data_IF_213862951118
#
_entry.id   IF_213862951118
#
_cell.length_a   1.000
_cell.length_b   1.000
_cell.length_c   1.000
_cell.angle_alpha   90.00
_cell.angle_beta   90.00
_cell.angle_gamma   90.00
#
_symmetry.space_group_name_H-M   'P 1'
#
loop_
_entity.id
_entity.type
_entity.pdbx_description
1 polymer ?
#
# COMPACT_ATOMS: atom_id res chain seq x y z
N UNK A 1 20.25 -12.74 13.28
CA UNK A 1 21.45 -12.09 14.00
C UNK A 1 21.14 -11.51 15.21
N UNK A 2 21.82 -12.23 15.96
CA UNK A 2 21.36 -11.20 17.63
C UNK A 2 22.31 -10.26 17.64
N UNK A 3 21.79 -9.32 18.13
CA UNK A 3 23.11 -8.23 18.54
C UNK A 3 22.56 -7.68 19.87
N UNK A 4 24.18 -8.01 20.57
CA UNK A 4 24.33 -7.54 22.09
C UNK A 4 24.54 -5.75 21.73
N UNK A 5 24.12 -5.11 20.93
CA UNK A 5 23.39 -3.44 20.84
C UNK A 5 23.15 -3.21 19.62
N UNK A 6 21.94 -2.42 19.70
CA UNK A 6 21.23 -1.94 18.53
C UNK A 6 21.88 -0.71 17.74
N UNK A 7 21.69 -0.28 16.95
CA UNK A 7 21.99 1.52 16.22
C UNK A 7 20.64 2.03 16.94
N UNK A 8 21.36 3.24 16.74
CA UNK A 8 19.71 4.17 17.24
C UNK A 8 19.10 4.64 15.83
N UNK A 9 18.46 4.86 15.55
CA UNK A 9 17.57 5.29 14.51
C UNK A 9 18.24 6.74 13.82
N UNK A 10 18.47 7.36 12.61
CA UNK A 10 18.85 7.89 12.47
C UNK A 10 17.94 9.73 12.60
N UNK A 11 18.86 10.79 13.19
CA UNK A 11 18.35 11.71 13.23
C UNK A 11 17.09 12.01 12.55
N UNK A 12 17.05 11.97 10.86
CA UNK A 12 16.38 12.12 9.80
C UNK A 12 15.39 11.24 9.63
N UNK A 13 15.52 10.23 10.57
CA UNK A 13 14.15 8.98 10.08
C UNK A 13 12.75 9.60 10.24
N UNK A 14 12.13 9.37 8.93
CA UNK A 14 10.96 9.36 8.69
C UNK A 14 10.02 8.62 9.65
N UNK A 15 9.67 9.18 10.62
CA UNK A 15 8.65 8.75 11.88
C UNK A 15 7.11 9.56 11.06
N UNK A 16 6.32 8.38 10.39
CA UNK A 16 5.21 8.73 10.13
C UNK A 16 3.80 8.11 10.41
N UNK A 17 2.83 8.52 9.74
CA UNK A 17 1.86 7.89 9.07
C UNK A 17 1.32 8.29 8.31
N UNK A 18 0.18 7.32 7.17
CA UNK A 18 -0.39 7.42 6.16
C UNK A 18 -2.15 7.20 6.09
N UNK A 19 -2.41 7.80 4.92
CA UNK A 19 -3.67 7.48 4.56
C UNK A 19 -3.79 7.07 2.77
N UNK A 20 -5.12 7.01 2.13
CA UNK A 20 -5.32 6.97 0.42
C UNK A 20 -7.10 7.67 0.85
N UNK A 21 -6.84 8.65 -0.48
CA UNK A 21 -7.29 9.50 -0.87
C UNK A 21 -9.14 9.24 -0.12
N UNK A 22 -9.97 8.41 -1.49
CA UNK A 22 -10.97 7.48 -1.42
C UNK A 22 -11.24 7.03 0.03
N UNK A 23 -10.23 6.81 0.50
CA UNK A 23 -10.22 5.96 2.31
C UNK A 23 -11.00 6.96 3.46
N UNK A 24 -10.62 8.48 2.93
CA UNK A 24 -10.40 9.61 3.66
C UNK A 24 -10.83 10.74 3.58
N UNK A 25 -11.21 11.07 2.31
CA UNK A 25 -11.08 12.50 2.07
C UNK A 25 -12.65 12.36 2.20
N UNK A 26 -14.01 12.01 1.32
CA UNK A 26 -15.05 12.32 1.44
C UNK A 26 -15.27 13.44 0.14
N UNK A 27 -16.30 13.78 0.20
CA UNK A 27 -16.49 15.37 -0.95
C UNK A 27 -16.17 14.67 -2.63
N UNK A 28 -16.94 13.62 -2.83
CA UNK A 28 -16.67 12.56 -4.09
C UNK A 28 -16.95 13.49 -5.48
N UNK A 29 -17.77 14.93 -5.62
CA UNK A 29 -18.48 15.19 -6.52
C UNK A 29 -18.12 17.12 -6.43
N UNK A 30 -17.61 17.48 -5.00
CA UNK A 30 -17.22 18.93 -4.44
C UNK A 30 -15.96 19.45 -5.34
N UNK A 31 -16.08 20.66 -5.87
CA UNK A 31 -14.92 21.33 -6.55
C UNK A 31 -14.51 20.77 -8.05
N UNK A 32 -15.60 19.83 -8.93
CA UNK A 32 -14.95 20.08 -9.96
C UNK A 32 -14.47 18.36 -10.15
N UNK A 33 -14.68 17.88 -8.69
CA UNK A 33 -14.35 16.14 -9.01
C UNK A 33 -15.43 15.58 -9.78
N UNK A 34 -14.71 14.60 -10.34
CA UNK A 34 -15.78 13.56 -11.06
C UNK A 34 -15.62 12.38 -10.73
N UNK A 35 -15.87 11.21 -10.89
CA UNK A 35 -16.06 9.60 -10.66
C UNK A 35 -14.79 9.13 -10.64
N UNK A 36 -14.41 8.42 -9.48
CA UNK A 36 -13.32 7.39 -9.84
C UNK A 36 -14.07 6.25 -10.06
N UNK A 37 -13.64 4.92 -10.29
CA UNK A 37 -13.57 3.38 -10.45
C UNK A 37 -14.52 3.08 -9.18
N UNK A 38 -14.40 3.77 -8.03
CA UNK A 38 -14.44 3.58 -7.08
C UNK A 38 -15.78 3.66 -5.86
N UNK A 39 -15.93 5.03 -7.08
CA UNK A 39 -17.70 5.85 -6.75
C UNK A 39 -18.17 4.99 -7.52
N UNK A 40 -18.15 4.20 -8.51
CA UNK A 40 -19.13 3.47 -9.10
C UNK A 40 -19.53 2.03 -8.47
N UNK A 41 -18.30 1.74 -8.31
CA UNK A 41 -17.94 -0.31 -8.02
C UNK A 41 -18.46 -0.32 -6.81
N UNK A 42 -18.26 0.65 -5.23
CA UNK A 42 -18.96 0.24 -4.28
C UNK A 42 -20.32 0.53 -4.14
N UNK A 43 -21.27 1.14 -5.14
CA UNK A 43 -22.76 1.12 -5.28
C UNK A 43 -23.13 0.07 -6.38
N UNK A 44 -22.57 -1.08 -6.62
CA UNK A 44 -22.64 -2.31 -6.98
C UNK A 44 -23.55 -2.73 -5.39
N UNK A 45 -25.06 -3.31 -5.71
CA UNK A 45 -25.61 -3.92 -4.50
C UNK A 45 -24.43 -5.25 -3.86
N UNK A 46 -24.57 -4.96 -2.60
CA UNK A 46 -23.81 -6.00 -1.74
C UNK A 46 -22.21 -6.10 -2.33
N UNK A 47 -21.49 -5.14 -2.83
CA UNK A 47 -20.10 -5.00 -3.14
C UNK A 47 -19.64 -4.89 -1.49
N UNK A 48 -19.70 -3.51 -0.70
CA UNK A 48 -19.64 -3.53 0.32
C UNK A 48 -20.25 -3.56 1.69
N UNK A 49 -19.44 -3.77 2.55
CA UNK A 49 -20.16 -4.46 3.86
C UNK A 49 -21.02 -2.92 4.46
N UNK A 50 -22.65 -3.62 4.71
CA UNK A 50 -23.88 -2.19 5.22
C UNK A 50 -23.69 -1.44 3.76
N UNK A 51 -23.27 -1.80 2.55
CA UNK A 51 -23.28 -0.49 1.27
C UNK A 51 -22.64 0.61 1.74
N UNK A 52 -21.35 0.43 2.61
CA UNK A 52 -20.29 1.77 2.91
C UNK A 52 -19.40 2.16 1.48
N UNK A 53 -19.61 3.27 1.77
CA UNK A 53 -19.09 3.91 0.65
C UNK A 53 -17.95 5.40 0.95
N UNK A 54 -17.21 5.81 -0.32
CA UNK A 54 -16.16 6.83 0.35
C UNK A 54 -16.80 8.58 0.00
N UNK A 55 -18.61 8.66 -0.31
CA UNK A 55 -19.14 9.90 -0.34
C UNK A 55 -18.77 11.16 0.95
N UNK A 56 -18.48 10.19 2.06
CA UNK A 56 -17.98 10.90 3.38
C UNK A 56 -16.56 10.68 3.76
N UNK A 57 -16.61 9.69 3.85
CA UNK A 57 -15.75 8.58 4.48
C UNK A 57 -15.34 8.91 5.99
N UNK A 58 -14.10 9.61 6.09
CA UNK A 58 -13.97 10.36 7.33
C UNK A 58 -13.81 12.20 7.49
N UNK A 59 -14.13 12.57 5.95
CA UNK A 59 -14.44 13.94 6.04
C UNK A 59 -12.95 14.54 5.92
N UNK A 60 -11.91 13.78 5.89
CA UNK A 60 -10.46 14.70 5.86
C UNK A 60 -10.47 16.20 4.76
N UNK A 61 -11.46 15.61 4.10
CA UNK A 61 -11.23 16.89 2.79
C UNK A 61 -11.37 18.01 3.21
N UNK A 62 -12.57 18.36 4.37
CA UNK A 62 -13.07 19.68 4.52
C UNK A 62 -12.37 19.59 6.56
N UNK A 63 -11.92 18.86 6.82
CA UNK A 63 -11.03 18.89 7.82
C UNK A 63 -9.66 18.45 8.02
N UNK A 64 -8.98 18.58 6.98
CA UNK A 64 -7.27 18.16 7.41
C UNK A 64 -6.72 19.42 8.19
N UNK A 65 -7.16 20.35 8.19
CA UNK A 65 -6.88 21.05 9.23
C UNK A 65 -6.44 20.87 10.52
N UNK A 66 -7.62 20.11 10.94
CA UNK A 66 -8.38 19.60 12.47
C UNK A 66 -7.03 18.47 12.25
N UNK A 67 -7.11 17.40 11.83
CA UNK A 67 -6.36 16.33 11.49
C UNK A 67 -4.64 16.77 11.04
N UNK A 68 -3.94 17.58 10.61
CA UNK A 68 -2.38 18.18 10.52
C UNK A 68 -2.12 18.81 12.00
N UNK A 69 -3.35 19.16 12.44
CA UNK A 69 -3.01 19.95 13.86
C UNK A 69 -2.44 18.85 14.99
N UNK A 70 -3.70 17.95 14.94
CA UNK A 70 -3.20 16.48 15.87
C UNK A 70 -1.98 15.60 15.38
N UNK A 71 -1.93 16.01 13.99
CA UNK A 71 -0.29 15.30 13.71
C UNK A 71 1.02 15.94 14.03
N UNK A 72 0.72 17.87 14.04
CA UNK A 72 2.04 18.37 14.80
C UNK A 72 1.53 18.30 16.69
N UNK A 73 0.70 18.08 16.77
CA UNK A 73 0.71 17.53 18.11
C UNK A 73 1.05 16.11 19.00
N UNK A 74 1.22 15.26 17.85
CA UNK A 74 1.88 13.90 17.96
C UNK A 74 3.33 14.30 17.77
N UNK A 75 4.03 15.04 17.02
CA UNK A 75 5.02 15.48 16.41
C UNK A 75 5.61 14.81 15.53
N UNK A 76 4.71 14.19 14.88
CA UNK A 76 4.68 13.06 13.20
C UNK A 76 5.81 14.09 12.39
N UNK A 77 6.78 13.30 12.20
CA UNK A 77 7.62 13.81 10.68
C UNK A 77 7.39 13.87 9.82
N UNK A 78 6.83 12.65 9.26
CA UNK A 78 6.36 12.64 7.13
C UNK A 78 4.64 12.44 7.68
N UNK A 79 3.89 12.84 6.50
CA UNK A 79 2.52 12.44 6.28
C UNK A 79 2.98 11.68 4.73
N UNK A 80 1.94 10.49 4.84
CA UNK A 80 1.72 10.22 3.38
C UNK A 80 0.49 9.77 3.49
N UNK A 81 0.26 10.51 2.01
CA UNK A 81 -1.18 10.50 1.55
C UNK A 81 -0.84 10.33 -0.06
N UNK A 82 -2.36 9.76 -0.69
CA UNK A 82 -2.68 10.17 -1.94
C UNK A 82 -3.14 10.94 -2.60
N UNK A 83 -3.04 11.29 -3.75
CA UNK A 83 -3.94 12.43 -4.54
C UNK A 83 -4.51 12.05 -5.50
N UNK A 84 -6.22 12.05 -5.99
CA UNK A 84 -7.16 11.77 -6.54
C UNK A 84 -6.71 11.98 -7.70
N UNK A 85 -7.02 11.27 -8.35
CA UNK A 85 -7.07 12.15 -10.14
C UNK A 85 -7.69 12.34 -10.35
N UNK A 86 -8.52 12.17 -10.24
CA UNK A 86 -10.18 12.44 -10.50
C UNK A 86 -10.20 13.83 -9.82
N UNK A 87 -9.43 14.52 -8.37
CA UNK A 87 -9.82 15.80 -8.64
C UNK A 87 -8.70 16.34 -9.71
N UNK A 88 -7.48 16.15 -9.83
CA UNK A 88 -6.62 17.15 -10.66
C UNK A 88 -7.30 16.99 -12.30
N UNK A 89 -7.38 15.97 -12.70
CA UNK A 89 -7.98 15.59 -14.02
C UNK A 89 -9.25 15.00 -14.05
N UNK A 90 -10.61 15.46 -13.49
CA UNK A 90 -11.39 14.63 -13.47
C UNK A 90 -12.36 13.93 -14.75
N UNK A 91 -11.59 14.20 -15.92
CA UNK A 91 -12.19 13.27 -17.51
C UNK A 91 -10.57 12.36 -17.61
N UNK A 92 -9.36 11.74 -15.98
CA UNK A 92 -8.62 11.48 -16.73
C UNK A 92 -7.35 12.26 -17.54
N UNK A 93 -7.79 13.15 -18.00
CA UNK A 93 -7.16 13.94 -19.30
C UNK A 93 -7.43 14.79 -19.57
N UNK A 94 -6.59 16.11 -20.15
CA UNK A 94 -7.23 17.12 -20.30
C UNK A 94 -6.56 18.27 -19.53
N UNK A 95 -8.53 19.09 -19.42
CA UNK A 95 -7.60 20.39 -18.54
C UNK A 95 -7.59 20.20 -17.02
N UNK A 96 -6.64 20.76 -16.16
CA UNK A 96 -6.26 21.09 -15.03
C UNK A 96 -7.43 21.46 -13.66
N UNK A 97 -8.14 20.79 -12.80
CA UNK A 97 -9.06 21.66 -12.37
C UNK A 97 -8.31 22.11 -11.44
N UNK A 98 -8.43 23.24 -11.35
CA UNK A 98 -7.39 24.01 -10.27
C UNK A 98 -8.26 24.15 -9.35
N UNK A 99 -9.07 24.16 -8.59
CA UNK A 99 -10.07 23.75 -7.24
C UNK A 99 -9.31 22.37 -6.40
N UNK A 100 -9.19 21.32 -7.65
CA UNK A 100 -9.06 20.26 -7.38
C UNK A 100 -6.96 20.39 -6.48
N UNK A 101 -6.87 20.61 -7.17
CA UNK A 101 -5.13 21.12 -7.02
C UNK A 101 -5.12 21.84 -6.09
N UNK A 102 -5.70 23.04 -5.91
CA UNK A 102 -5.32 23.84 -4.41
C UNK A 102 -6.00 23.37 -3.38
N UNK A 103 -6.94 22.33 -3.42
CA UNK A 103 -7.20 21.27 -2.06
C UNK A 103 -5.59 20.98 -1.54
N UNK A 104 -4.70 20.20 -2.55
CA UNK A 104 -3.71 19.63 -2.41
C UNK A 104 -2.54 20.19 -2.10
N UNK A 105 -2.85 21.62 -2.68
CA UNK A 105 -1.70 22.81 -2.40
C UNK A 105 -1.81 22.95 -0.46
N UNK A 106 -2.83 23.44 -0.60
CA UNK A 106 -3.60 23.98 1.10
C UNK A 106 -3.17 22.93 2.30
N UNK A 107 -3.14 21.34 1.47
CA UNK A 107 -2.72 20.49 2.47
C UNK A 107 -1.07 20.40 2.19
N UNK A 108 -0.48 20.81 1.69
CA UNK A 108 0.79 19.80 1.48
C UNK A 108 1.12 21.48 2.28
N UNK A 109 1.33 22.46 1.96
CA UNK A 109 1.18 24.05 2.51
C UNK A 109 1.03 24.13 4.15
N UNK A 110 0.26 23.19 4.51
CA UNK A 110 -0.32 23.20 6.51
C UNK A 110 0.99 22.28 6.91
N UNK A 111 0.90 21.25 6.30
CA UNK A 111 2.35 20.50 6.64
C UNK A 111 3.57 20.96 6.86
N UNK A 112 3.83 21.40 5.60
CA UNK A 112 5.05 22.13 5.62
C UNK A 112 4.96 23.28 7.18
N UNK A 113 4.18 23.83 7.15
CA UNK A 113 3.75 25.07 7.92
C UNK A 113 3.85 24.43 9.40
N UNK A 114 3.48 23.02 9.42
CA UNK A 114 4.06 22.15 10.53
C UNK A 114 5.11 21.58 10.90
N UNK A 115 6.01 21.71 10.04
CA UNK A 115 7.31 20.65 10.07
C UNK A 115 7.24 19.26 9.91
N UNK A 116 5.73 19.16 9.41
CA UNK A 116 5.79 17.75 8.47
C UNK A 116 5.85 17.56 7.48
N UNK A 117 7.08 16.79 6.87
CA UNK A 117 7.32 16.35 5.61
C UNK A 117 6.52 15.47 4.65
N UNK A 118 5.68 16.37 3.65
CA UNK A 118 4.61 15.73 2.56
C UNK A 118 5.33 14.92 1.97
N UNK A 119 4.44 13.05 1.97
CA UNK A 119 5.26 12.07 0.99
C UNK A 119 3.94 11.93 -0.04
N UNK A 120 4.36 12.31 -1.09
CA UNK A 120 2.91 12.27 -2.04
C UNK A 120 3.21 10.77 -2.86
N UNK A 121 1.70 10.16 -2.68
CA UNK A 121 1.45 8.79 -3.96
C UNK A 121 0.63 9.43 -4.66
N UNK A 122 1.12 9.08 -6.07
CA UNK A 122 0.42 9.57 -6.99
C UNK A 122 -0.61 8.55 -7.03
N UNK A 123 -0.63 7.51 -7.12
CA UNK A 123 -2.13 6.55 -7.47
C UNK A 123 -1.69 5.40 -6.29
N UNK A 124 -3.31 5.52 -5.81
CA UNK A 124 -4.08 4.73 -4.88
C UNK A 124 -5.07 4.06 -5.33
N UNK A 125 -5.56 3.58 -6.71
CA UNK A 125 -6.42 2.51 -6.77
C UNK A 125 -7.77 3.18 -7.29
N UNK A 126 -7.68 4.38 -7.98
CA UNK A 126 -8.91 5.61 -7.66
C UNK A 126 -9.31 6.14 -9.33
N UNK A 127 -8.44 5.12 -9.99
CA UNK A 127 -8.74 5.63 -11.29
C UNK A 127 -9.94 6.24 -11.86
N UNK A 128 -10.19 7.42 -12.51
CA UNK A 128 -10.82 8.22 -13.21
C UNK A 128 -11.88 7.58 -14.40
N UNK A 129 -13.44 7.38 -13.78
CA UNK A 129 -14.01 6.34 -14.75
C UNK A 129 -14.20 6.79 -15.96
N UNK A 130 -13.79 7.94 -16.31
CA UNK A 130 -13.76 7.95 -17.53
C UNK A 130 -13.00 7.64 -18.56
N UNK A 131 -11.74 7.27 -18.09
CA UNK A 131 -10.76 6.47 -18.54
C UNK A 131 -10.82 4.80 -19.25
N UNK A 132 -11.76 4.38 -17.85
CA UNK A 132 -11.80 2.71 -17.55
C UNK A 132 -12.97 2.99 -18.82
N UNK A 133 -14.27 4.17 -18.95
CA UNK A 133 -15.14 3.85 -20.02
C UNK A 133 -15.00 3.90 -21.30
N UNK A 134 -13.56 4.86 -21.73
CA UNK A 134 -12.75 5.17 -22.65
C UNK A 134 -11.86 4.01 -23.58
N UNK A 135 -11.44 3.28 -22.57
CA UNK A 135 -10.58 2.57 -23.53
C UNK A 135 -10.03 1.45 -22.56
N UNK A 136 -10.89 1.12 -21.48
CA UNK A 136 -11.15 0.31 -19.92
C UNK A 136 -9.52 -0.01 -18.94
N UNK A 137 -9.10 1.81 -19.12
CA UNK A 137 -8.37 1.87 -18.04
C UNK A 137 -6.86 1.36 -18.22
N UNK A 138 -6.36 0.24 -16.71
CA UNK A 138 -5.03 0.31 -17.24
C UNK A 138 -4.95 -1.17 -18.14
N UNK A 139 -6.32 -1.65 -18.76
CA UNK A 139 -5.88 -2.84 -20.04
C UNK A 139 -5.94 -2.36 -20.78
N UNK A 140 -5.49 -0.84 -21.42
CA UNK A 140 -4.83 0.12 -22.42
C UNK A 140 -3.75 0.63 -22.00
N UNK A 141 -2.70 0.35 -23.34
CA UNK A 141 -1.57 1.18 -23.27
C UNK A 141 -1.77 2.84 -22.83
N UNK A 142 -2.45 3.22 -23.69
CA UNK A 142 -3.23 5.00 -23.59
C UNK A 142 -2.87 5.47 -22.14
N UNK A 143 -2.88 4.30 -21.03
CA UNK A 143 -2.83 4.68 -19.45
C UNK A 143 -1.31 5.47 -19.27
N UNK A 144 -0.38 5.09 -19.94
CA UNK A 144 0.70 5.56 -20.03
C UNK A 144 1.06 6.78 -19.94
N UNK A 145 0.88 7.28 -21.55
CA UNK A 145 0.91 8.72 -21.15
C UNK A 145 -0.41 9.31 -20.69
N UNK A 146 -1.53 9.51 -20.08
CA UNK A 146 -2.23 9.82 -19.25
C UNK A 146 -1.51 9.90 -17.94
N UNK A 147 -1.13 8.74 -17.52
CA UNK A 147 -0.17 8.78 -16.24
C UNK A 147 0.91 9.59 -15.98
N UNK A 148 1.56 9.39 -16.65
CA UNK A 148 2.39 10.52 -17.23
C UNK A 148 1.78 11.82 -17.41
N UNK A 149 1.26 12.39 -18.15
CA UNK A 149 0.59 13.44 -17.82
C UNK A 149 0.44 14.08 -16.64
N UNK A 150 -0.70 13.29 -15.68
CA UNK A 150 -0.92 13.72 -14.33
C UNK A 150 0.22 13.47 -13.48
N UNK A 151 0.71 12.91 -13.27
CA UNK A 151 1.91 13.07 -12.88
C UNK A 151 3.21 13.81 -12.92
N UNK A 152 3.17 14.78 -13.92
CA UNK A 152 4.10 15.56 -14.55
C UNK A 152 3.17 17.34 -13.95
N UNK A 153 1.93 16.80 -14.06
CA UNK A 153 1.00 18.02 -13.57
C UNK A 153 1.56 18.27 -11.86
N UNK A 154 1.45 17.47 -10.98
CA UNK A 154 1.75 17.03 -9.83
C UNK A 154 3.11 17.63 -9.59
N UNK A 155 3.95 17.19 -10.25
CA UNK A 155 5.62 17.59 -10.22
C UNK A 155 5.42 18.91 -10.33
N UNK A 156 5.00 19.42 -11.20
CA UNK A 156 5.14 21.18 -11.62
C UNK A 156 4.50 21.63 -10.74
N UNK A 157 3.38 21.48 -10.24
CA UNK A 157 2.90 22.02 -9.19
C UNK A 157 3.09 22.19 -7.96
N UNK A 158 3.94 21.32 -7.13
CA UNK A 158 4.45 21.20 -6.11
C UNK A 158 6.32 20.81 -6.16
N UNK A 159 6.85 21.10 -6.91
CA UNK A 159 8.16 21.21 -7.51
C UNK A 159 8.72 22.37 -6.40
N UNK A 160 9.63 21.63 -5.26
CA UNK A 160 10.52 22.59 -4.71
C UNK A 160 9.38 22.43 -2.73
N UNK A 161 8.44 22.04 -3.00
CA UNK A 161 7.52 21.65 -1.82
C UNK A 161 7.74 19.91 -1.84
N UNK A 162 7.70 19.06 -2.38
CA UNK A 162 7.37 17.31 -2.13
C UNK A 162 8.97 16.97 -2.59
N UNK A 163 9.30 16.39 -1.25
CA UNK A 163 10.67 15.58 -2.06
C UNK A 163 10.56 14.22 -1.93
N UNK A 164 9.34 13.55 -1.85
CA UNK A 164 9.47 12.06 -1.14
C UNK A 164 8.05 11.96 -2.31
N UNK A 165 8.14 10.64 -2.98
CA UNK A 165 7.32 10.32 -4.49
C UNK A 165 6.92 9.08 -4.16
N UNK A 166 5.72 8.49 -4.25
CA UNK A 166 5.50 7.32 -4.56
C UNK A 166 4.65 7.11 -5.79
N UNK A 167 5.12 6.11 -6.45
CA UNK A 167 4.34 6.04 -7.77
C UNK A 167 2.93 5.41 -7.93
N UNK A 168 3.12 3.75 -8.10
CA UNK A 168 2.06 3.54 -7.72
C UNK A 168 2.25 2.70 -6.69
N UNK A 169 1.24 3.21 -5.49
CA UNK A 169 1.40 1.92 -4.45
C UNK A 169 0.14 0.75 -4.52
N UNK A 170 0.61 -0.53 -4.05
CA UNK A 170 0.43 -2.09 -4.33
C UNK A 170 -0.27 -2.04 -5.57
N UNK A 171 0.75 -2.04 -6.29
CA UNK A 171 0.28 -2.57 -7.58
C UNK A 171 -0.06 -4.09 -8.04
N UNK A 172 0.45 -5.10 -7.08
CA UNK A 172 0.16 -6.31 -6.64
C UNK A 172 -1.39 -6.32 -6.78
N UNK A 173 -1.70 -5.86 -5.17
CA UNK A 173 -3.16 -5.48 -4.73
C UNK A 173 -3.83 -4.98 -6.01
N UNK A 174 -3.94 -3.90 -6.32
CA UNK A 174 -5.49 -3.37 -7.43
C UNK A 174 -5.00 -4.33 -8.57
N UNK A 175 -4.03 -4.44 -9.43
CA UNK A 175 -4.36 -5.29 -10.13
C UNK A 175 -4.39 -6.90 -9.98
N UNK A 176 -4.60 -7.42 -9.09
CA UNK A 176 -5.12 -9.08 -8.63
C UNK A 176 -6.51 -8.84 -7.67
N UNK A 177 -6.49 -8.14 -7.29
CA UNK A 177 -7.79 -8.09 -6.94
C UNK A 177 -9.23 -7.49 -7.90
N UNK A 178 -8.39 -6.53 -8.87
CA UNK A 178 -9.27 -6.04 -10.04
C UNK A 178 -9.22 -6.92 -11.48
N UNK A 179 -8.35 -7.64 -11.66
CA UNK A 179 -8.48 -8.90 -12.86
C UNK A 179 -8.60 -10.58 -12.26
N UNK A 180 -7.90 -10.94 -11.24
CA UNK A 180 -7.64 -12.11 -10.61
C UNK A 180 -9.60 -12.76 -9.66
N UNK A 181 -9.44 -11.45 -8.76
CA UNK A 181 -10.06 -11.90 -7.74
C UNK A 181 -11.59 -11.52 -7.36
N UNK A 182 -11.77 -10.20 -8.72
CA UNK A 182 -12.92 -9.79 -8.43
C UNK A 182 -13.36 -8.89 -7.48
N UNK A 183 -12.78 -8.74 -6.77
CA UNK A 183 -13.30 -8.33 -5.45
C UNK A 183 -13.25 -6.42 -5.52
N UNK A 184 -12.01 -5.98 -6.49
CA UNK A 184 -11.96 -4.03 -6.72
C UNK A 184 -12.10 -4.33 -7.90
N UNK A 185 -12.82 -2.83 -8.79
CA UNK A 185 -12.73 -2.07 -9.75
C UNK A 185 -11.60 -3.07 -10.73
N UNK A 186 -11.57 -3.68 -12.10
CA UNK A 186 -13.20 -3.58 -12.86
C UNK A 186 -13.91 -4.87 -12.35
N UNK A 187 -13.57 -5.55 -11.71
CA UNK A 187 -14.41 -6.67 -11.02
C UNK A 187 -14.11 -7.83 -11.91
N UNK A 188 -13.43 -8.05 -12.54
CA UNK A 188 -12.99 -9.28 -14.15
C UNK A 188 -12.37 -10.07 -13.04
N UNK A 189 -12.14 -11.96 -13.47
CA UNK A 189 -11.48 -12.95 -13.38
C UNK A 189 -10.86 -13.33 -14.90
N UNK A 190 -9.50 -12.88 -14.56
CA UNK A 190 -8.84 -13.16 -16.37
C UNK A 190 -7.30 -13.51 -15.93
N UNK A 191 -6.96 -14.28 -16.16
CA UNK A 191 -5.34 -14.37 -15.59
C UNK A 191 -4.60 -14.00 -16.50
N UNK A 192 -4.72 -14.21 -18.03
CA UNK A 192 -3.62 -13.56 -18.77
C UNK A 192 -4.44 -12.07 -19.15
N UNK A 193 -5.54 -11.91 -18.61
CA UNK A 193 -5.69 -9.96 -18.58
C UNK A 193 -4.93 -9.35 -17.66
N UNK A 194 -4.85 -10.28 -16.40
CA UNK A 194 -4.58 -9.66 -15.38
C UNK A 194 -2.68 -9.43 -15.41
N UNK A 195 -2.32 -10.74 -15.93
CA UNK A 195 -0.58 -10.49 -16.31
C UNK A 195 -0.43 -9.01 -16.98
N UNK A 196 -1.20 -9.18 -18.21
CA UNK A 196 -1.08 -7.94 -19.19
C UNK A 196 -1.02 -6.72 -18.64
N UNK A 197 -2.50 -6.59 -17.73
CA UNK A 197 -2.50 -5.11 -17.04
C UNK A 197 -1.33 -4.88 -15.90
N UNK A 198 -0.99 -5.85 -15.54
CA UNK A 198 0.42 -6.02 -14.70
C UNK A 198 1.64 -5.68 -15.69
N UNK A 199 1.71 -5.75 -16.27
CA UNK A 199 2.81 -5.42 -17.74
C UNK A 199 2.55 -3.70 -18.06
N UNK A 200 1.65 -3.43 -18.56
CA UNK A 200 0.81 -1.84 -18.39
C UNK A 200 1.19 -1.13 -17.39
N UNK A 201 0.77 -1.22 -16.62
CA UNK A 201 0.95 -0.64 -15.16
C UNK A 201 2.77 -0.69 -14.81
N UNK A 202 3.49 -1.97 -14.70
CA UNK A 202 4.94 -1.90 -14.50
C UNK A 202 5.46 -0.89 -15.68
N UNK A 203 5.33 -0.31 -17.02
CA UNK A 203 5.42 0.20 -18.18
C UNK A 203 5.22 2.08 -17.87
N UNK A 204 4.13 2.01 -17.00
CA UNK A 204 3.37 3.17 -16.51
C UNK A 204 4.13 3.54 -15.68
N UNK A 205 4.50 2.68 -14.24
CA UNK A 205 5.44 3.38 -13.32
C UNK A 205 7.00 3.51 -14.07
N UNK A 206 7.44 2.54 -14.86
CA UNK A 206 9.03 2.65 -15.44
C UNK A 206 8.52 4.60 -16.32
N UNK A 207 7.84 4.86 -16.99
CA UNK A 207 7.58 5.97 -17.70
C UNK A 207 7.57 7.39 -16.49
N UNK A 208 6.65 7.13 -15.33
CA UNK A 208 6.69 8.54 -14.35
C UNK A 208 7.99 8.38 -13.87
N UNK A 209 8.77 7.30 -13.40
CA UNK A 209 10.18 7.46 -12.97
C UNK A 209 11.53 8.28 -13.83
N UNK A 210 11.16 7.52 -14.79
CA UNK A 210 12.16 8.44 -15.96
C UNK A 210 11.60 9.70 -16.39
N UNK A 211 10.21 10.00 -16.24
CA UNK A 211 9.84 12.09 -16.38
C UNK A 211 9.63 12.65 -15.27
N UNK A 212 9.86 11.96 -13.44
CA UNK A 212 10.16 12.54 -12.41
C UNK A 212 11.86 13.12 -12.48
N UNK A 213 12.73 11.83 -13.02
CA UNK A 213 14.15 12.58 -13.43
C UNK A 213 14.72 13.45 -14.59
N UNK A 214 13.92 13.05 -15.97
CA UNK A 214 13.62 14.30 -16.47
C UNK A 214 13.52 15.48 -16.65
N UNK A 215 12.54 15.74 -15.42
CA UNK A 215 12.16 16.71 -14.76
C UNK A 215 13.21 17.48 -14.03
N UNK A 216 14.42 16.81 -13.93
CA UNK A 216 15.04 17.10 -12.98
C UNK A 216 14.82 17.75 -11.40
N UNK A 217 13.65 16.83 -11.33
CA UNK A 217 13.00 16.85 -9.58
C UNK A 217 13.86 16.77 -8.55
N UNK A 218 13.63 18.00 -7.73
CA UNK A 218 14.32 18.14 -6.51
C UNK A 218 14.03 17.29 -5.18
N UNK A 219 14.65 15.61 -5.18
CA UNK A 219 13.53 14.65 -4.64
C UNK A 219 13.69 13.29 -5.06
N UNK A 220 12.98 12.60 -4.49
CA UNK A 220 13.10 10.71 -4.64
C UNK A 220 12.11 10.22 -4.62
N UNK A 221 12.04 9.25 -5.89
CA UNK A 221 11.05 8.59 -6.17
C UNK A 221 10.97 7.30 -6.02
N UNK A 222 9.61 6.31 -5.99
CA UNK A 222 9.44 4.85 -6.32
C UNK A 222 8.60 4.14 -5.79
N UNK A 223 8.30 3.27 -6.66
CA UNK A 223 6.87 2.67 -6.11
C UNK A 223 6.55 1.82 -4.83
N UNK A 224 5.85 1.34 -4.77
CA UNK A 224 5.34 0.59 -3.18
C UNK A 224 4.47 -0.68 -3.49
N UNK A 225 5.69 -1.38 -2.77
CA UNK A 225 5.30 -3.31 -3.15
C UNK A 225 4.52 -3.43 -1.58
N UNK A 226 3.08 -4.00 -1.84
CA UNK A 226 2.44 -4.86 -0.74
C UNK A 226 3.52 -6.17 -0.13
N UNK A 227 4.16 -6.16 0.53
CA UNK A 227 5.17 -7.39 0.32
C UNK A 227 4.92 -8.44 1.78
N UNK A 228 4.29 -9.74 0.99
CA UNK A 228 4.46 -10.70 2.25
C UNK A 228 5.47 -11.76 1.76
N UNK A 229 6.71 -11.51 2.80
CA UNK A 229 7.63 -13.13 2.58
C UNK A 229 6.99 -13.95 2.79
N UNK A 230 7.50 -15.01 2.01
CA UNK A 230 7.69 -16.46 1.55
C UNK A 230 8.26 -17.23 2.25
N UNK A 231 7.90 -18.32 3.64
CA UNK A 231 8.47 -18.88 4.15
C UNK A 231 7.87 -20.13 3.83
N UNK A 232 8.89 -21.54 3.70
CA UNK A 232 9.03 -23.10 3.33
C UNK A 232 8.32 -23.40 4.91
N UNK A 233 7.54 -24.58 5.10
CA UNK A 233 6.76 -25.12 6.08
C UNK A 233 7.91 -25.78 7.19
N UNK A 234 9.10 -26.21 6.43
CA UNK A 234 10.08 -27.13 6.88
C UNK A 234 11.33 -27.05 5.96
N UNK A 235 12.04 -28.07 6.42
CA UNK A 235 13.75 -28.10 5.33
C UNK A 235 12.69 -29.51 4.17
N UNK A 236 11.49 -29.67 3.97
CA UNK A 236 11.66 -30.94 3.14
C UNK A 236 11.90 -30.07 1.90
N UNK A 237 12.93 -30.53 0.78
CA UNK A 237 13.21 -29.85 -0.04
C UNK A 237 12.02 -29.46 -0.97
N UNK A 238 11.26 -30.48 -1.22
CA UNK A 238 9.71 -29.42 -1.71
C UNK A 238 9.06 -28.89 -1.18
N UNK A 239 8.97 -28.22 -0.13
CA UNK A 239 8.41 -27.00 0.66
C UNK A 239 9.22 -26.13 0.50
N UNK A 240 10.74 -26.16 0.48
CA UNK A 240 11.35 -25.28 0.19
C UNK A 240 11.64 -24.35 -1.16
N UNK A 241 11.41 -25.14 -2.35
CA UNK A 241 11.10 -25.17 -3.43
C UNK A 241 9.55 -24.64 -3.54
N UNK A 242 8.39 -24.77 -3.01
CA UNK A 242 7.69 -24.32 -3.21
C UNK A 242 7.76 -22.74 -2.34
N UNK A 243 8.41 -22.64 -1.54
CA UNK A 243 8.82 -21.46 -1.01
C UNK A 243 9.58 -20.25 -2.22
N UNK A 244 10.40 -20.77 -2.83
CA UNK A 244 10.81 -20.43 -3.63
C UNK A 244 10.17 -19.80 -5.16
N UNK A 245 8.88 -21.23 -5.28
CA UNK A 245 8.15 -20.59 -6.56
C UNK A 245 7.21 -19.68 -5.88
N UNK A 246 6.43 -19.68 -5.02
CA UNK A 246 5.81 -18.64 -4.50
C UNK A 246 6.57 -16.59 -4.29
N UNK A 247 7.87 -17.00 -3.10
CA UNK A 247 8.66 -15.91 -3.49
C UNK A 247 8.88 -15.20 -4.83
N UNK A 248 9.11 -15.89 -5.72
CA UNK A 248 9.19 -15.42 -7.04
C UNK A 248 7.89 -15.23 -7.67
N UNK A 249 6.88 -15.85 -7.96
CA UNK A 249 5.69 -15.18 -8.54
C UNK A 249 5.26 -14.38 -7.35
N UNK A 250 4.89 -14.09 -6.30
CA UNK A 250 4.53 -13.34 -5.51
C UNK A 250 5.11 -12.13 -5.38
N UNK A 251 6.87 -11.59 -5.38
CA UNK A 251 7.30 -11.05 -5.17
C UNK A 251 8.68 -10.30 -5.77
N UNK A 252 9.29 -11.48 -6.74
CA UNK A 252 9.93 -11.25 -7.49
C UNK A 252 9.34 -10.50 -9.11
N UNK A 253 8.75 -11.21 -9.07
CA UNK A 253 7.71 -10.59 -10.17
C UNK A 253 7.27 -9.39 -10.54
N UNK A 254 7.01 -8.51 -9.45
CA UNK A 254 6.71 -6.92 -9.03
C UNK A 254 8.40 -6.19 -8.65
N UNK A 255 8.88 -6.40 -8.05
CA UNK A 255 10.08 -6.11 -7.32
C UNK A 255 11.48 -5.93 -8.31
N UNK A 256 11.32 -7.22 -8.85
CA UNK A 256 12.65 -7.36 -9.96
C UNK A 256 12.68 -6.22 -11.27
N UNK A 257 11.41 -6.07 -11.65
CA UNK A 257 11.08 -5.84 -12.72
C UNK A 257 10.91 -4.11 -12.03
N UNK A 258 10.69 -3.44 -10.95
CA UNK A 258 11.16 -2.62 -10.14
C UNK A 258 12.49 -1.89 -10.29
N UNK A 259 13.10 -2.59 -10.57
CA UNK A 259 14.62 -2.31 -9.79
C UNK A 259 15.56 -3.36 -10.72
N UNK A 260 15.32 -3.91 -11.54
CA UNK A 260 16.03 -4.42 -12.57
C UNK A 260 15.76 -3.89 -13.90
N UNK A 261 14.23 -3.82 -14.40
CA UNK A 261 13.24 -3.96 -15.18
C UNK A 261 13.24 -5.30 -15.98
N UNK A 262 13.41 -6.35 -15.44
CA UNK A 262 13.06 -7.55 -15.97
C UNK A 262 12.29 -8.73 -15.20
N UNK A 263 11.86 -9.24 -15.66
CA UNK A 263 10.94 -10.21 -15.04
C UNK A 263 12.04 -11.72 -14.23
N UNK A 264 11.26 -12.22 -13.49
CA UNK A 264 12.20 -13.37 -12.75
C UNK A 264 11.93 -14.61 -14.22
N UNK A 265 12.94 -15.78 -14.17
CA UNK A 265 12.84 -16.22 -15.00
C UNK A 265 11.59 -17.34 -15.15
N UNK A 266 11.80 -18.37 -13.52
CA UNK A 266 11.56 -19.40 -13.37
C UNK A 266 9.69 -18.90 -13.77
N UNK A 267 9.50 -17.87 -12.96
CA UNK A 267 8.02 -17.36 -13.17
C UNK A 267 7.83 -17.17 -14.42
N UNK A 268 8.10 -16.83 -15.79
CA UNK A 268 8.09 -16.27 -16.75
C UNK A 268 8.23 -17.59 -17.46
N UNK A 269 8.72 -18.12 -17.50
CA UNK A 269 9.02 -19.71 -17.81
C UNK A 269 7.45 -20.43 -17.65
N UNK A 270 7.34 -20.39 -16.59
CA UNK A 270 5.42 -21.71 -15.86
C UNK A 270 4.64 -20.33 -16.81
N UNK A 271 4.72 -18.96 -16.76
CA UNK A 271 3.34 -17.95 -17.34
C UNK A 271 3.56 -18.94 -18.79
N UNK A 272 4.85 -18.94 -19.54
CA UNK A 272 4.79 -19.12 -20.79
C UNK A 272 4.02 -20.24 -20.48
N UNK A 273 4.31 -21.44 -20.73
CA UNK A 273 4.28 -23.13 -20.50
C UNK A 273 2.58 -23.07 -20.54
N UNK A 274 1.77 -21.93 -19.43
CA UNK A 274 0.47 -22.28 -19.33
C UNK A 274 -0.36 -21.24 -20.07
N UNK A 275 0.11 -20.36 -21.13
CA UNK A 275 -0.45 -19.32 -21.87
C UNK A 275 -0.98 -17.49 -21.35
N UNK A 276 -0.22 -17.87 -20.03
CA UNK A 276 -0.26 -16.48 -19.04
C UNK A 276 0.49 -15.54 -19.43
N UNK A 277 1.96 -15.68 -20.05
CA UNK A 277 2.84 -14.54 -20.20
C UNK A 277 2.06 -13.10 -20.60
N UNK A 278 2.67 -12.14 -20.01
CA UNK A 278 2.17 -10.77 -20.76
C UNK A 278 3.08 -10.60 -22.07
N UNK A 279 2.35 -9.79 -23.27
CA UNK A 279 2.67 -9.54 -24.56
C UNK A 279 3.59 -8.11 -24.11
N UNK A 280 4.89 -8.57 -24.86
CA UNK A 280 5.70 -7.16 -24.92
C UNK A 280 5.63 -6.73 -26.42
N UNK A 281 5.56 -5.13 -26.30
CA UNK A 281 6.10 -4.48 -27.32
C UNK A 281 7.24 -4.06 -27.90
N UNK A 282 7.52 -3.72 -28.99
CA UNK A 282 8.85 -2.95 -29.10
C UNK A 282 9.33 -1.72 -28.15
N UNK A 283 10.38 -1.73 -27.18
CA UNK A 283 11.07 -0.50 -26.69
C UNK A 283 10.90 -0.92 -25.06
N UNK A 284 9.40 -2.11 -24.93
CA UNK A 284 9.08 -2.32 -23.12
C UNK A 284 10.58 -2.65 -22.29
N UNK A 285 11.16 -3.38 -22.99
CA UNK A 285 12.05 -4.15 -21.84
C UNK A 285 13.09 -2.93 -21.65
N UNK A 286 13.43 -1.99 -22.69
CA UNK A 286 14.11 -0.91 -22.53
C UNK A 286 13.66 0.06 -21.79
N UNK A 287 12.20 0.47 -21.62
CA UNK A 287 11.63 1.16 -20.94
C UNK A 287 11.74 0.72 -19.43
N UNK A 288 11.14 -0.34 -19.16
CA UNK A 288 11.60 -0.94 -17.92
C UNK A 288 13.12 -1.17 -17.59
N UNK A 289 13.72 -1.04 -18.14
CA UNK A 289 15.19 -0.89 -17.98
C UNK A 289 15.95 0.37 -17.10
N UNK A 290 15.48 1.02 -18.25
CA UNK A 290 15.63 2.53 -18.55
C UNK A 290 15.34 2.78 -16.57
N UNK A 291 14.17 2.70 -16.15
CA UNK A 291 14.07 3.11 -14.86
C UNK A 291 14.29 2.64 -13.73
N UNK A 292 15.06 4.11 -12.73
CA UNK A 292 16.14 3.57 -11.65
C UNK A 292 14.85 4.35 -10.34
N UNK A 293 14.22 3.97 -9.61
CA UNK A 293 13.51 4.80 -8.56
C UNK A 293 14.80 4.70 -7.64
N UNK A 294 14.80 5.74 -6.53
CA UNK A 294 15.83 5.94 -5.38
C UNK A 294 15.85 5.11 -4.15
N UNK A 295 14.09 4.67 -3.75
CA UNK A 295 13.78 3.77 -2.67
C UNK A 295 12.54 3.01 -3.56
N UNK A 296 12.79 2.04 -2.29
CA UNK A 296 11.19 0.84 -2.80
C UNK A 296 10.51 0.88 -1.48
N UNK A 297 9.31 1.42 -1.76
CA UNK A 297 8.69 1.38 -0.67
C UNK A 297 7.61 -0.08 -0.54
N UNK A 298 7.67 -0.41 0.65
CA UNK A 298 6.77 -1.23 1.40
C UNK A 298 5.73 -1.00 2.43
N UNK A 299 4.73 -1.85 1.92
CA UNK A 299 3.38 -2.38 2.64
C UNK A 299 3.54 -3.55 3.15
N UNK A 300 3.73 -3.57 4.59
CA UNK A 300 3.88 -4.90 4.92
C UNK A 300 2.68 -5.20 6.02
N UNK A 301 2.06 -6.45 6.38
CA UNK A 301 1.32 -7.03 7.40
C UNK A 301 2.08 -8.14 8.26
N UNK A 302 1.96 -9.22 7.38
CA UNK A 302 2.79 -10.52 7.66
C UNK A 302 3.09 -11.46 6.31
N UNK A 303 3.53 -12.05 7.34
CA UNK A 303 4.17 -13.38 6.08
C UNK A 303 3.52 -14.33 5.72
N UNK A 304 3.43 -15.36 4.61
CA UNK A 304 2.76 -16.39 4.51
C UNK A 304 3.59 -17.94 3.78
N UNK A 305 3.44 -18.99 5.27
CA UNK A 305 3.95 -20.00 4.99
C UNK A 305 3.66 -20.92 3.71
N UNK A 306 4.76 -21.49 2.91
CA UNK A 306 4.21 -22.76 2.47
C UNK A 306 4.80 -23.83 2.02
N UNK A 307 3.49 -24.85 1.30
CA UNK A 307 4.31 -26.37 1.56
C UNK A 307 3.76 -26.65 -0.53
N UNK A 308 4.65 -28.06 -0.49
CA UNK A 308 4.22 -28.30 -1.69
C UNK A 308 3.28 -28.77 -1.95
N UNK A 309 2.38 -28.12 -3.24
CA UNK A 309 1.31 -28.73 -3.82
C UNK A 309 1.23 -29.32 -4.98
N UNK A 310 1.00 -30.72 -5.54
CA UNK A 310 0.71 -31.48 -6.39
C UNK A 310 0.14 -30.67 -7.57
N UNK A 311 0.82 -31.18 -8.71
CA UNK A 311 -0.80 -31.08 -9.95
C UNK A 311 -1.97 -31.95 -9.41
N UNK A 312 -2.18 -33.13 -9.46
CA UNK A 312 -3.24 -33.89 -9.22
C UNK A 312 -3.60 -33.91 -7.85
N UNK A 313 -4.93 -33.52 -7.98
CA UNK A 313 -5.72 -33.33 -6.14
C UNK A 313 -4.80 -32.13 -5.42
N UNK A 314 -4.19 -31.06 -6.11
CA UNK A 314 -4.15 -29.90 -5.18
C UNK A 314 -4.66 -29.03 -5.15
N UNK A 315 -4.35 -27.67 -4.25
CA UNK A 315 -5.22 -27.31 -3.44
C UNK A 315 -5.47 -25.94 -4.57
N UNK A 316 -6.27 -25.33 -4.80
CA UNK A 316 -6.79 -23.85 -6.12
C UNK A 316 -6.52 -23.42 -5.16
N UNK A 317 -7.53 -22.07 -5.79
CA UNK A 317 -7.70 -20.49 -4.81
C UNK A 317 -9.13 -20.98 -3.68
N UNK A 318 -8.54 -20.46 -2.80
CA UNK A 318 -9.24 -20.95 -1.18
C UNK A 318 -10.05 -19.39 -1.17
N UNK A 319 -10.98 -19.59 -0.02
CA UNK A 319 -11.09 -17.92 0.72
C UNK A 319 -10.67 -17.36 1.28
N UNK A 320 -10.95 -16.04 1.78
CA UNK A 320 -9.78 -15.27 2.59
C UNK A 320 -11.23 -14.88 3.80
N UNK A 321 -10.90 -14.80 5.14
CA UNK A 321 -11.50 -14.17 6.20
C UNK A 321 -11.74 -13.11 5.96
N UNK A 322 -12.63 -12.28 5.74
CA UNK A 322 -13.19 -11.38 5.84
C UNK A 322 -14.43 -10.67 6.77
N UNK A 323 -14.35 -11.30 8.01
CA UNK A 323 -15.62 -11.12 8.66
C UNK A 323 -15.11 -10.77 10.15
N UNK A 324 -13.46 -11.20 10.32
CA UNK A 324 -13.16 -10.90 11.30
C UNK A 324 -13.34 -12.13 12.85
N UNK A 325 -13.37 -13.28 12.29
CA UNK A 325 -14.09 -14.89 12.88
C UNK A 325 -12.73 -15.46 12.73
N UNK A 326 -12.19 -15.80 13.29
CA UNK A 326 -10.94 -16.57 13.12
C UNK A 326 -10.72 -17.55 13.21
N UNK A 327 -9.83 -18.40 12.16
CA UNK A 327 -9.95 -19.83 11.49
C UNK A 327 -11.08 -19.91 10.17
N UNK A 328 -11.38 -18.71 9.58
CA UNK A 328 -12.31 -19.06 8.75
C UNK A 328 -11.26 -19.26 7.71
N UNK A 329 -10.10 -18.42 7.01
CA UNK A 329 -9.11 -18.48 5.57
C UNK A 329 -9.38 -19.64 5.81
N UNK A 330 -9.46 -20.50 4.02
CA UNK A 330 -8.89 -21.63 3.54
C UNK A 330 -7.94 -21.83 2.80
N UNK A 331 -7.17 -22.86 2.92
CA UNK A 331 -5.89 -23.33 2.14
C UNK A 331 -6.22 -22.58 1.17
N UNK A 332 -5.30 -22.29 0.55
CA UNK A 332 -5.25 -21.64 -1.09
C UNK A 332 -3.68 -22.02 -2.00
N UNK A 333 -3.73 -22.10 -2.83
CA UNK A 333 -2.46 -22.27 -4.02
C UNK A 333 -2.55 -22.64 -5.45
N UNK A 334 -1.25 -22.67 -5.89
CA UNK A 334 -1.16 -22.94 -7.15
C UNK A 334 -0.97 -24.94 -7.73
N UNK A 335 -1.91 -25.75 -7.84
CA UNK A 335 -1.58 -26.42 -8.31
C UNK A 335 0.36 -27.06 -9.12
N UNK A 336 0.56 -27.64 -8.55
CA UNK A 336 2.53 -27.89 -8.96
C UNK A 336 3.22 -26.70 -8.78
N UNK A 337 3.23 -25.92 -8.22
CA UNK A 337 3.92 -24.80 -7.60
C UNK A 337 3.64 -24.86 -5.74
N UNK A 338 2.89 -24.79 -5.01
CA UNK A 338 2.73 -24.14 -3.57
C UNK A 338 1.08 -24.26 -3.20
N UNK A 339 0.97 -24.31 -1.77
CA UNK A 339 0.07 -23.87 -1.21
C UNK A 339 0.78 -23.01 0.56
N UNK A 340 -0.30 -22.50 0.03
CA UNK A 340 -0.16 -21.61 1.70
C UNK A 340 -1.12 -22.73 3.26
N UNK A 341 -0.22 -22.80 3.86
CA UNK A 341 -0.67 -23.09 5.19
C UNK A 341 -0.39 -21.64 6.48
N UNK A 342 -1.01 -22.48 7.33
CA UNK A 342 -0.78 -21.81 8.66
C UNK A 342 0.52 -21.88 9.56
N UNK A 343 1.34 -21.21 9.63
CA UNK A 343 2.15 -21.21 10.79
C UNK A 343 2.00 -21.29 11.76
N UNK A 344 2.71 -22.71 12.48
CA UNK A 344 2.06 -22.72 13.84
C UNK A 344 2.70 -22.30 14.89
N UNK A 345 4.08 -21.49 14.60
CA UNK A 345 4.87 -20.75 15.45
C UNK A 345 4.45 -19.20 15.46
N UNK A 346 3.44 -18.47 14.73
CA UNK A 346 3.28 -17.57 14.87
C UNK A 346 1.80 -16.92 14.93
N UNK A 347 1.32 -15.85 15.74
CA UNK A 347 0.17 -15.45 15.93
C UNK A 347 -0.52 -14.83 14.94
N UNK A 348 -1.72 -14.80 14.93
CA UNK A 348 -2.73 -14.51 13.89
C UNK A 348 -3.88 -13.04 14.83
N UNK A 349 -3.66 -12.24 14.27
CA UNK A 349 -4.94 -11.65 14.35
C UNK A 349 -6.51 -12.27 14.12
N UNK A 350 -7.47 -11.66 14.07
CA UNK A 350 -9.20 -11.84 14.04
C UNK A 350 -9.50 -12.25 12.85
N UNK A 351 -8.75 -11.69 11.72
CA UNK A 351 -8.62 -11.82 10.11
C UNK A 351 -7.91 -12.88 10.15
N UNK A 352 -7.47 -13.59 10.75
CA UNK A 352 -6.18 -15.06 10.40
C UNK A 352 -5.37 -14.75 9.60
N UNK A 353 -4.68 -13.00 10.07
CA UNK A 353 -3.32 -12.20 9.25
C UNK A 353 -1.89 -12.57 10.36
N UNK A 354 -0.98 -13.20 9.99
CA UNK A 354 -0.17 -13.53 10.61
C UNK A 354 0.50 -12.42 11.19
N UNK A 355 0.53 -12.37 12.51
CA UNK A 355 1.19 -11.03 13.56
C UNK A 355 3.05 -11.33 13.20
N UNK A 356 3.95 -11.12 12.86
CA UNK A 356 5.21 -11.41 12.41
C UNK A 356 6.03 -10.55 12.05
N UNK A 357 6.73 -9.58 13.20
CA UNK A 357 7.32 -8.94 12.74
C UNK A 357 8.61 -9.28 12.68
N UNK A 358 9.43 -10.78 12.94
CA UNK A 358 10.42 -11.04 12.21
C UNK A 358 10.03 -11.30 10.76
N UNK A 359 9.00 -11.49 9.92
CA UNK A 359 8.95 -11.27 8.69
C UNK A 359 9.46 -9.85 8.22
N UNK A 360 9.07 -9.13 8.90
CA UNK A 360 9.70 -7.65 8.46
C UNK A 360 10.57 -7.47 8.24
N UNK A 361 11.79 -8.26 9.47
CA UNK A 361 13.56 -7.74 9.17
C UNK A 361 13.72 -8.64 7.75
N UNK A 362 13.43 -10.04 8.04
CA UNK A 362 13.38 -10.94 7.01
C UNK A 362 12.83 -9.96 5.53
N UNK A 363 12.18 -9.58 5.30
CA UNK A 363 11.73 -8.57 4.44
C UNK A 363 12.85 -7.70 4.04
N UNK A 364 13.03 -7.17 4.56
CA UNK A 364 14.24 -5.74 4.89
C UNK A 364 15.90 -6.41 4.44
N UNK A 365 15.85 -7.91 5.20
CA UNK A 365 17.23 -7.92 4.51
C UNK A 365 17.08 -9.06 3.26
N UNK A 366 16.19 -9.34 2.85
CA UNK A 366 15.90 -9.99 1.52
C UNK A 366 16.00 -8.55 0.71
N UNK A 367 15.72 -7.51 0.86
CA UNK A 367 15.62 -6.30 -0.05
C UNK A 367 16.58 -5.84 -0.19
N UNK A 368 17.89 -5.39 1.30
CA UNK A 368 18.56 -5.02 1.18
C UNK A 368 20.39 -5.81 0.40
N UNK A 369 20.00 -6.81 0.92
CA UNK A 369 21.12 -8.13 -0.19
C UNK A 369 20.70 -8.13 -1.38
N UNK A 370 20.04 -8.17 -1.86
CA UNK A 370 19.37 -8.61 -3.33
C UNK A 370 19.36 -7.19 -4.04
N UNK A 371 18.92 -6.20 -3.76
CA UNK A 371 18.56 -4.68 -4.34
C UNK A 371 19.43 -4.00 -4.08
N UNK A 372 19.91 -4.01 -2.65
CA UNK A 372 20.78 -2.82 -2.26
C UNK A 372 20.40 -1.21 -2.63
N UNK A 373 18.72 -0.94 -1.88
CA UNK A 373 18.21 0.36 -2.29
C UNK A 373 17.49 0.84 -0.63
N UNK A 374 17.64 2.06 -0.68
CA UNK A 374 16.97 2.46 0.85
C UNK A 374 15.78 1.93 0.46
N UNK A 375 14.89 1.83 1.84
CA UNK A 375 13.35 1.21 1.65
C UNK A 375 12.15 2.04 2.94
N UNK A 376 11.49 2.65 2.41
CA UNK A 376 10.20 3.09 2.82
C UNK A 376 9.84 2.32 3.50
N UNK A 377 9.14 2.04 4.68
CA UNK A 377 8.15 1.58 5.19
C UNK A 377 6.85 2.24 5.16
N UNK A 378 6.53 2.13 3.96
CA UNK A 378 4.64 3.17 3.39
C UNK A 378 3.61 2.53 4.17
N UNK A 379 3.71 1.48 4.79
CA UNK A 379 2.40 0.94 5.39
C UNK A 379 2.63 -0.10 6.46
N UNK A 380 2.60 -0.22 7.70
CA UNK A 380 2.36 -1.21 8.40
C UNK A 380 1.50 -1.09 9.97
N UNK A 381 0.30 -1.71 9.88
CA UNK A 381 -0.32 -1.58 10.98
C UNK A 381 -1.17 -2.66 11.67
N UNK A 382 -2.00 -2.54 12.54
CA UNK A 382 -3.43 -3.48 13.47
C UNK A 382 -4.56 -3.01 12.66
N UNK A 383 -5.16 -3.39 12.36
CA UNK A 383 -6.71 -3.31 12.70
C UNK A 383 -7.49 -4.11 13.24
N UNK A 384 -8.11 -3.59 14.12
CA UNK A 384 -8.95 -4.17 15.37
C UNK A 384 -10.24 -3.67 15.40
N UNK A 385 -11.55 -3.91 16.42
CA UNK A 385 -12.85 -3.57 17.09
C UNK A 385 -12.02 -2.85 17.93
N UNK A 386 -11.95 -1.47 17.80
CA UNK A 386 -11.81 -0.65 19.04
C UNK A 386 -12.64 -0.25 19.77
N UNK A 387 -12.98 -0.07 21.04
CA UNK A 387 -13.70 0.31 22.13
C UNK A 387 -13.89 1.84 22.27
N UNK A 388 -14.97 2.56 22.57
CA UNK A 388 -14.87 4.09 23.20
C UNK A 388 -15.85 3.65 24.82
N UNK A 389 -14.47 3.78 25.37
CA UNK A 389 -15.16 3.69 27.02
C UNK A 389 -14.32 4.57 27.50
N UNK A 390 -15.56 5.48 28.34
CA UNK A 390 -15.57 6.67 28.76
C UNK A 390 -14.70 7.95 28.08
N UNK A 391 -15.35 7.82 26.78
CA UNK A 391 -14.43 8.95 26.06
C UNK A 391 -12.95 8.70 25.50
N UNK A 392 -12.22 7.39 25.31
CA UNK A 392 -11.42 6.78 25.60
C UNK A 392 -11.14 6.04 24.87
N UNK A 393 -9.91 5.34 24.24
CA UNK A 393 -10.07 4.16 23.22
C UNK A 393 -8.27 3.61 23.97
N UNK A 394 -8.79 2.53 24.77
CA UNK A 394 -7.50 1.32 25.16
C UNK A 394 -6.83 0.19 23.91
N UNK A 395 -5.79 0.82 23.61
CA UNK A 395 -5.91 -0.21 21.97
C UNK A 395 -4.31 -0.90 22.54
N UNK A 396 -3.64 -1.05 23.51
CA UNK A 396 -2.66 -1.59 24.00
C UNK A 396 -1.97 -2.58 22.95
N UNK A 397 -3.39 -3.53 22.29
CA UNK A 397 -2.59 -4.31 21.56
C UNK A 397 -2.32 -3.73 20.14
N UNK A 398 -2.51 -2.25 19.46
CA UNK A 398 -2.28 -2.05 18.57
C UNK A 398 -0.35 -1.69 18.87
N UNK A 399 -0.24 -1.02 20.16
CA UNK A 399 1.18 -0.87 20.89
C UNK A 399 1.82 -1.79 20.45
N UNK A 400 1.47 -3.03 21.37
CA UNK A 400 2.13 -4.19 21.15
C UNK A 400 2.23 -4.54 19.75
N UNK A 401 1.91 -4.33 18.83
CA UNK A 401 2.10 -5.03 17.25
C UNK A 401 3.32 -3.66 16.44
N UNK A 402 2.93 -2.46 17.16
CA UNK A 402 3.57 -1.62 16.61
C UNK A 402 5.20 -1.40 16.69
N UNK A 403 5.28 -1.95 18.31
CA UNK A 403 6.42 -1.91 19.27
C UNK A 403 6.99 -2.67 18.55
N UNK A 404 6.62 -4.29 18.50
CA UNK A 404 7.23 -5.27 17.93
C UNK A 404 8.03 -4.74 16.77
N UNK A 405 7.42 -4.45 15.87
CA UNK A 405 7.40 -4.20 14.12
C UNK A 405 8.66 -2.85 14.34
N UNK A 406 8.85 -2.14 14.69
CA UNK A 406 9.57 -1.10 15.66
C UNK A 406 11.13 -1.45 15.50
N UNK A 407 11.14 -2.43 16.84
CA UNK A 407 12.00 -3.52 17.29
C UNK A 407 12.70 -4.21 15.42
N UNK A 408 11.92 -4.64 15.14
CA UNK A 408 12.26 -5.00 14.05
C UNK A 408 13.25 -5.11 13.23
N UNK A 409 12.45 -3.29 12.84
CA UNK A 409 13.00 -1.96 11.71
C UNK A 409 14.54 -1.95 12.44
N UNK A 410 14.61 -1.50 13.85
CA UNK A 410 15.93 -1.45 14.28
C UNK A 410 16.76 -2.51 14.42
N UNK A 411 16.43 -3.88 14.91
CA UNK A 411 17.31 -5.05 14.39
C UNK A 411 18.32 -5.45 12.76
N UNK A 412 16.94 -4.95 11.39
CA UNK A 412 16.83 -4.76 10.43
C UNK A 412 18.21 -3.74 9.88
N UNK A 413 18.27 -2.37 10.32
CA UNK A 413 18.87 -1.49 10.00
C UNK A 413 20.69 -2.06 10.93
N UNK A 414 20.47 -2.61 12.04
CA UNK A 414 21.67 -2.94 12.81
C UNK A 414 22.26 -4.25 12.10
N UNK A 415 21.61 -4.78 11.02
CA UNK A 415 22.15 -5.94 10.22
C UNK A 415 22.58 -5.32 9.02
N UNK A 416 22.25 -4.03 8.76
CA UNK A 416 22.81 -3.23 7.56
C UNK A 416 21.52 -3.13 6.65
N UNK A 417 20.20 -2.97 6.85
CA UNK A 417 19.32 -2.47 6.18
C UNK A 417 19.55 -0.72 5.79
N UNK A 418 19.47 0.04 4.79
CA UNK A 418 18.88 1.03 4.95
C UNK A 418 17.19 1.82 4.92
N UNK A 419 16.71 1.59 6.03
CA UNK A 419 15.46 2.19 6.18
C UNK A 419 15.48 4.03 6.77
N UNK A 420 14.47 4.58 5.49
CA UNK A 420 14.59 5.90 5.16
C UNK A 420 13.02 6.29 6.04
N UNK A 421 12.32 5.38 6.71
CA UNK A 421 10.84 6.23 7.12
C UNK A 421 10.22 4.38 7.33
N UNK A 422 9.49 5.26 8.16
CA UNK A 422 8.14 4.11 8.91
C UNK A 422 6.63 4.77 9.18
N UNK A 423 5.95 4.56 8.15
CA UNK A 423 4.66 5.09 8.02
C UNK A 423 3.74 4.00 8.82
N UNK A 424 3.33 4.12 9.53
CA UNK A 424 2.23 3.56 9.99
C UNK A 424 0.59 3.52 9.44
N UNK A 425 -0.14 2.33 9.37
CA UNK A 425 -1.73 2.50 8.67
C UNK A 425 -2.49 2.19 10.18
N UNK A 426 -3.14 3.44 10.53
CA UNK A 426 -3.43 4.71 9.23
C UNK A 426 -2.86 5.78 10.89
N UNK A 427 -3.32 6.72 9.92
CA UNK A 427 -3.22 8.42 11.16
C UNK A 427 -4.81 8.31 11.89
N UNK A 428 -5.48 8.76 10.88
CA UNK A 428 -6.74 8.68 11.68
C UNK A 428 -7.72 7.48 11.05
N UNK A 429 -8.77 6.99 11.69
CA UNK A 429 -9.80 5.94 11.54
C UNK A 429 -10.03 5.83 10.29
N UNK A 430 -10.28 5.43 9.11
CA UNK A 430 -10.47 5.27 7.61
C UNK A 430 -11.34 3.90 7.22
N UNK A 431 -11.97 4.61 6.29
CA UNK A 431 -13.03 3.79 5.55
C UNK A 431 -12.27 2.42 4.78
N UNK A 432 -12.80 1.73 5.14
CA UNK A 432 -11.74 -0.11 4.54
C UNK A 432 -12.87 0.24 3.41
N UNK A 433 -11.90 -0.25 2.17
CA UNK A 433 -12.60 -0.74 0.47
C UNK A 433 -13.84 -1.76 0.79
N UNK A 434 -13.93 -2.59 1.18
CA UNK A 434 -15.07 -3.52 1.25
C UNK A 434 -15.83 -3.54 2.66
N UNK A 435 -14.99 -3.31 4.12
CA UNK A 435 -15.25 -4.23 5.12
C UNK A 435 -16.19 -2.86 5.83
N UNK A 436 -16.19 -1.42 5.74
CA UNK A 436 -16.65 -0.42 6.59
C UNK A 436 -15.88 0.19 7.74
N UNK A 437 -16.63 0.34 8.79
CA UNK A 437 -15.24 1.52 9.33
C UNK A 437 -14.96 0.32 10.74
N UNK A 438 -15.66 -0.70 11.27
CA UNK A 438 -15.69 -1.08 12.56
C UNK A 438 -13.87 -2.01 13.14
N UNK A 439 -13.01 -2.15 11.68
CA UNK A 439 -12.06 -2.69 11.71
C UNK A 439 -10.93 -1.46 11.28
N UNK A 440 -10.78 -1.05 12.84
CA UNK A 440 -9.74 0.45 12.85
C UNK A 440 -8.63 0.31 12.83
N UNK A 441 -8.07 1.29 12.40
CA UNK A 441 -6.49 1.09 12.20
C UNK A 441 -5.46 2.58 12.86
N UNK A 442 -6.73 3.58 12.80
CA UNK A 442 -5.88 4.82 12.88
C UNK A 442 -5.19 5.09 14.59
N UNK A 443 -4.48 5.93 13.94
CA UNK A 443 -3.78 6.54 16.04
C UNK A 443 -5.15 6.92 16.60
N UNK A 444 -5.69 8.03 15.69
CA UNK A 444 -6.87 9.24 16.11
C UNK A 444 -7.90 8.20 15.41
N UNK A 445 -9.17 7.50 16.84
CA UNK A 445 -10.42 7.33 16.50
C UNK A 445 -11.28 8.39 15.77
N UNK A 446 -11.77 7.81 14.60
CA UNK A 446 -12.89 8.98 14.63
C UNK A 446 -14.64 8.11 14.14
N UNK A 447 -15.52 8.73 15.10
CA UNK A 447 -17.05 8.82 15.67
C UNK A 447 -17.47 8.64 14.23
N UNK A 448 -17.39 7.26 13.52
CA UNK A 448 -18.12 7.40 12.40
C UNK A 448 -18.37 5.42 12.30
N UNK A 449 -19.53 5.22 11.70
CA UNK A 449 -19.61 3.77 11.96
C UNK A 449 -20.44 3.75 10.39
N UNK A 450 -20.82 2.46 10.29
CA UNK A 450 -21.66 1.80 8.88
C UNK A 450 -22.52 2.70 9.00
N UNK A 451 -23.58 3.16 9.86
CA UNK A 451 -24.41 4.16 9.15
C UNK A 451 -23.87 5.34 8.58
N UNK A 452 -22.75 6.24 8.34
CA UNK A 452 -21.96 6.84 7.71
C UNK A 452 -22.91 8.39 8.39
N UNK A 453 -23.20 8.01 9.49
CA UNK A 453 -24.42 8.89 10.09
C UNK A 453 -23.78 9.78 11.53
N UNK A 454 -22.10 9.23 11.87
CA UNK A 454 -21.15 9.48 12.92
C UNK A 454 -20.99 10.96 12.95
N UNK A 455 -20.26 11.60 14.49
CA UNK A 455 -19.98 12.96 14.56
C UNK A 455 -18.88 13.25 13.74
N UNK A 456 -17.91 12.82 13.19
CA UNK A 456 -16.71 12.17 12.86
C UNK A 456 -15.78 12.93 13.51
N UNK A 457 -15.87 13.13 15.01
CA UNK A 457 -15.20 13.59 15.63
C UNK A 457 -13.85 12.81 16.05
N UNK A 458 -12.91 13.74 15.88
CA UNK A 458 -11.02 12.75 16.38
C UNK A 458 -11.25 13.09 17.57
N UNK A 459 -10.68 11.53 18.23
CA UNK A 459 -10.41 10.99 19.26
C UNK A 459 -8.92 10.38 19.74
N UNK A 460 -8.12 10.87 20.04
CA UNK A 460 -6.59 10.33 20.34
C UNK A 460 -6.89 9.19 21.41
N UNK A 461 -6.62 7.97 20.40
CA UNK A 461 -6.11 6.65 21.02
C UNK A 461 -5.10 6.57 22.20
N UNK A 462 -5.09 5.63 23.11
CA UNK A 462 -3.92 5.21 23.61
C UNK A 462 -2.62 5.32 22.95
N UNK A 463 -2.66 4.07 21.89
CA UNK A 463 -1.79 4.10 20.50
C UNK A 463 -0.81 5.62 20.10
N UNK A 464 -1.92 6.99 19.52
CA UNK A 464 -1.34 8.09 19.68
C UNK A 464 -0.41 8.55 20.60
N UNK A 465 -0.60 8.58 21.99
CA UNK A 465 0.15 9.03 22.77
C UNK A 465 1.57 7.93 23.23
N UNK A 466 1.59 7.14 23.01
CA UNK A 466 2.76 5.91 22.84
C UNK A 466 3.39 6.56 21.54
N UNK A 467 3.32 6.90 20.64
CA UNK A 467 3.52 6.76 18.96
C UNK A 467 4.67 8.21 19.43
N UNK A 468 3.49 9.20 19.77
CA UNK A 468 4.27 10.73 20.31
C UNK A 468 5.57 10.17 20.79
N UNK A 469 5.56 9.54 22.43
CA UNK A 469 6.48 9.19 23.36
C UNK A 469 7.38 9.08 22.45
N UNK A 470 7.56 7.62 21.35
CA UNK A 470 8.21 6.84 20.77
C UNK A 470 8.79 8.03 19.72
N UNK A 471 8.77 8.93 19.00
CA UNK A 471 8.90 9.97 18.08
C UNK A 471 9.88 11.18 19.11
N UNK A 472 9.57 11.19 19.58
CA UNK A 472 10.35 12.44 20.85
C UNK A 472 11.29 11.85 21.51
N UNK A 473 11.81 9.98 21.74
CA UNK A 473 12.86 9.67 21.95
C UNK A 473 13.63 9.02 20.56
N UNK A 474 12.81 9.46 19.78
CA UNK A 474 13.33 8.66 18.22
C UNK A 474 13.81 7.54 18.71
N UNK A 475 12.65 6.40 19.53
CA UNK A 475 13.05 5.24 19.72
C UNK A 475 14.07 4.39 20.52
N UNK A 476 14.68 5.53 21.51
CA UNK A 476 15.60 5.29 22.39
C UNK A 476 15.09 4.39 23.39
N UNK A 477 13.70 4.93 23.92
CA UNK A 477 12.25 4.01 24.70
C UNK A 477 11.44 3.71 23.28
N UNK A 478 10.87 2.45 23.69
CA UNK A 478 9.78 1.99 22.68
C UNK A 478 8.57 1.12 23.32
#
# INVERSE_FOLDING_TARGET
MEHKKLKAFPNDFLWGSASAAYQVEGAPFEDGKKASVWDNFVRIPGKTFKGTNGDVAVDHYHRYKEDVALMKELGLKSYRFSIAWTRILPDGRGEVNQAGLKFYEDLIDELIANEIEPIVTIYHWDLPQALEDLYGGWESREIIADFVNYAEVLFNAFKGKVKYWVSLNEQNIFTSQGWSLATHPPGKRDMKLFYQVNHIANLTNAAVINKFHELEMDGQIGPSFAYTPQYAKDSDPLNVLAAENAEELYSHFWIDVYLYGEYPIAAMAYLRENGLAPEFEAGDAELLKSAKPDFLGINYYQTATNAWNPVDGGVGVGSFNTSGKKGTTKESGIPGLHKKIQNPFIDRTNWDWEIDPEGLRIALRRITSRYRIPVMITENGLGEYDKVEDGKIHDDYRIKYLESHVKAIKEAMTDGAKVIGYHTWSYTDLLSWLNGYQKRYGFVYVDQDETMEGSLKRIPKDSYYWYQHLIETNAEEV
#
